data_IF_507406758554
#
_entry.id   IF_507406758554
#
_cell.length_a   1.000
_cell.length_b   1.000
_cell.length_c   1.000
_cell.angle_alpha   90.00
_cell.angle_beta   90.00
_cell.angle_gamma   90.00
#
_symmetry.space_group_name_H-M   'P 1'
#
loop_
_entity.id
_entity.type
_entity.pdbx_description
1 polymer ?
#
# COMPACT_ATOMS: atom_id res chain seq x y z
N UNK A 1 -15.49 -8.44 -3.07
CA UNK A 1 -14.40 -7.94 -2.55
C UNK A 1 -13.67 -9.50 -1.84
N UNK A 2 -12.47 -8.99 -2.02
CA UNK A 2 -11.89 -10.02 -1.50
C UNK A 2 -11.48 -9.62 -0.13
N UNK A 3 -10.18 -10.29 0.60
CA UNK A 3 -9.94 -9.42 1.61
C UNK A 3 -8.40 -10.30 2.01
N UNK A 4 -7.50 -8.81 2.27
CA UNK A 4 -6.10 -9.17 2.31
C UNK A 4 -5.36 -8.93 3.54
N UNK A 5 -4.73 -9.64 4.21
CA UNK A 5 -4.03 -9.08 5.84
C UNK A 5 -2.32 -9.37 5.40
N UNK A 6 -1.35 -9.31 6.34
CA UNK A 6 -0.36 -9.23 6.32
C UNK A 6 0.07 -9.93 7.58
N UNK A 7 1.16 -10.57 7.76
CA UNK A 7 1.89 -11.11 8.55
C UNK A 7 3.60 -10.63 8.95
N UNK A 8 3.99 -10.36 9.48
CA UNK A 8 5.49 -10.52 9.68
C UNK A 8 6.25 -10.73 10.86
N UNK A 9 7.15 -11.61 10.53
CA UNK A 9 7.76 -12.74 11.74
C UNK A 9 8.73 -12.16 11.92
N UNK A 10 9.03 -11.66 12.40
CA UNK A 10 10.52 -10.85 12.76
C UNK A 10 11.67 -11.36 13.16
N UNK A 11 11.41 -12.43 13.87
CA UNK A 11 12.51 -12.81 14.33
C UNK A 11 13.08 -14.51 13.40
N UNK A 12 12.13 -14.44 11.97
CA UNK A 12 12.13 -15.50 11.31
C UNK A 12 13.61 -16.10 10.96
N UNK A 13 14.24 -16.98 11.51
CA UNK A 13 15.23 -17.94 10.93
C UNK A 13 15.50 -17.63 9.69
N UNK A 14 16.55 -18.48 8.57
CA UNK A 14 16.67 -17.93 7.31
C UNK A 14 16.18 -19.41 6.57
N UNK A 15 15.87 -20.40 6.70
CA UNK A 15 14.48 -21.27 6.32
C UNK A 15 12.94 -21.27 6.88
N UNK A 16 13.05 -19.95 7.57
CA UNK A 16 11.22 -19.83 8.26
C UNK A 16 10.30 -20.48 6.54
N UNK A 17 10.63 -19.63 5.47
CA UNK A 17 10.09 -20.00 4.16
C UNK A 17 9.58 -21.34 3.87
N UNK A 18 10.74 -22.68 4.34
CA UNK A 18 10.55 -23.51 4.39
C UNK A 18 9.70 -24.36 5.50
N UNK A 19 10.04 -23.66 6.47
CA UNK A 19 8.92 -24.39 7.80
C UNK A 19 7.50 -23.95 7.34
N UNK A 20 7.46 -22.91 7.07
CA UNK A 20 5.86 -22.34 6.80
C UNK A 20 5.27 -23.39 5.58
N UNK A 21 6.47 -23.53 4.43
CA UNK A 21 5.71 -24.25 3.25
C UNK A 21 5.28 -25.72 3.48
N UNK A 22 6.08 -26.19 4.45
CA UNK A 22 6.06 -27.92 5.00
C UNK A 22 4.80 -27.75 6.12
N UNK A 23 4.48 -26.76 6.48
CA UNK A 23 3.08 -26.63 7.14
C UNK A 23 1.99 -26.24 6.35
N UNK A 24 2.19 -25.14 5.68
CA UNK A 24 0.76 -25.20 4.71
C UNK A 24 0.72 -26.61 3.84
N UNK A 25 1.56 -26.79 3.02
CA UNK A 25 1.65 -28.11 2.38
C UNK A 25 0.37 -29.48 3.24
N UNK A 26 1.48 -29.51 4.13
CA UNK A 26 0.89 -30.89 5.30
C UNK A 26 -0.59 -30.58 6.38
N UNK A 27 -0.90 -29.54 6.95
CA UNK A 27 -1.65 -28.99 7.56
C UNK A 27 -2.83 -28.34 6.81
N UNK A 28 -2.77 -27.84 5.95
CA UNK A 28 -3.98 -27.21 5.07
C UNK A 28 -3.99 -27.01 3.21
N UNK A 29 -3.20 -28.37 3.01
CA UNK A 29 -3.18 -29.18 1.95
C UNK A 29 -2.85 -27.96 1.05
N UNK A 30 -2.36 -27.03 1.57
CA UNK A 30 -1.68 -26.05 0.59
C UNK A 30 -0.68 -26.44 -0.99
N UNK A 31 -0.94 -25.77 -2.14
CA UNK A 31 -0.33 -26.47 -3.68
C UNK A 31 0.34 -24.84 -3.59
N UNK A 32 2.01 -25.48 -4.03
CA UNK A 32 2.66 -24.28 -4.63
C UNK A 32 2.15 -23.86 -6.36
N UNK A 33 2.49 -22.48 -6.71
CA UNK A 33 1.87 -22.06 -7.64
C UNK A 33 2.80 -21.59 -7.98
N UNK A 34 3.87 -20.72 -7.08
CA UNK A 34 4.90 -20.00 -8.06
C UNK A 34 6.11 -19.00 -7.05
N UNK A 35 6.41 -18.19 -7.64
CA UNK A 35 7.70 -17.48 -7.00
C UNK A 35 6.90 -16.16 -6.75
N UNK A 36 7.63 -15.56 -5.21
CA UNK A 36 6.66 -14.18 -5.10
C UNK A 36 7.96 -13.27 -4.58
N UNK A 37 8.40 -12.42 -5.44
CA UNK A 37 9.40 -11.98 -5.61
C UNK A 37 9.62 -10.48 -6.22
N UNK A 38 9.84 -9.96 -4.72
CA UNK A 38 9.41 -8.10 -4.75
C UNK A 38 11.09 -7.25 -4.41
N UNK A 39 10.93 -6.13 -5.54
CA UNK A 39 12.10 -5.13 -4.57
C UNK A 39 11.25 -3.95 -4.17
N UNK A 40 11.88 -3.60 -3.10
CA UNK A 40 11.59 -2.36 -1.95
C UNK A 40 12.44 -1.41 -1.92
N UNK A 41 12.29 -0.54 -2.83
CA UNK A 41 13.17 1.00 -2.11
C UNK A 41 12.67 2.37 -1.30
N UNK A 42 13.59 2.81 -0.62
CA UNK A 42 13.26 3.96 -0.14
C UNK A 42 14.22 4.96 -0.51
N UNK A 43 13.90 6.38 -0.73
CA UNK A 43 14.16 7.68 -0.81
C UNK A 43 13.95 8.62 0.05
N UNK A 44 14.53 9.72 -0.04
CA UNK A 44 14.15 10.83 0.66
C UNK A 44 14.23 12.53 -0.06
N UNK A 45 13.60 13.34 0.24
CA UNK A 45 13.43 14.29 -0.47
C UNK A 45 15.06 14.99 0.07
N UNK A 46 15.61 15.62 -0.96
CA UNK A 46 16.65 16.85 -0.84
C UNK A 46 16.44 17.99 -0.78
N UNK A 47 15.12 18.37 -1.49
CA UNK A 47 14.42 19.56 -2.00
C UNK A 47 14.15 20.89 -0.78
N UNK A 48 14.54 20.43 0.46
CA UNK A 48 14.38 21.09 2.38
C UNK A 48 15.38 21.29 2.85
N UNK A 49 17.24 20.64 2.42
CA UNK A 49 17.75 20.74 3.27
C UNK A 49 17.81 22.41 3.73
N UNK A 50 17.52 22.52 5.85
CA UNK A 50 17.74 23.42 6.17
C UNK A 50 16.24 24.23 6.29
N UNK A 51 15.06 23.59 5.63
CA UNK A 51 13.77 23.98 6.23
C UNK A 51 13.85 23.02 7.56
N UNK A 52 12.74 23.58 8.77
CA UNK A 52 12.39 23.17 9.90
C UNK A 52 11.68 21.64 9.59
N UNK A 53 10.54 21.67 8.42
CA UNK A 53 9.59 20.62 8.10
C UNK A 53 10.77 19.44 7.85
N UNK A 54 10.44 17.64 8.00
CA UNK A 54 10.75 17.00 7.84
C UNK A 54 10.97 16.09 6.52
N UNK A 55 12.19 16.20 6.54
CA UNK A 55 11.92 15.84 4.45
C UNK A 55 10.46 14.64 4.62
N UNK A 56 10.12 14.64 2.77
CA UNK A 56 9.32 14.08 2.03
C UNK A 56 10.16 12.47 1.97
N UNK A 57 8.71 11.01 1.86
CA UNK A 57 9.46 10.26 2.10
C UNK A 57 9.10 9.87 0.63
N UNK A 58 9.22 8.33 0.09
CA UNK A 58 8.84 7.92 -1.04
C UNK A 58 9.67 6.26 -0.96
N UNK A 59 8.23 5.44 -0.92
CA UNK A 59 8.82 4.34 -1.06
C UNK A 59 8.44 3.51 -2.58
N UNK A 60 9.12 2.73 -3.10
CA UNK A 60 9.11 1.85 -3.88
C UNK A 60 8.72 0.56 -4.17
N UNK A 61 7.74 -0.25 -4.31
CA UNK A 61 7.68 -1.72 -4.18
C UNK A 61 7.69 -2.16 -5.70
N UNK A 62 8.32 -2.98 -6.51
CA UNK A 62 8.24 -3.42 -7.63
C UNK A 62 7.75 -4.64 -7.11
N UNK A 63 6.77 -5.24 -7.64
CA UNK A 63 6.30 -6.56 -8.09
C UNK A 63 5.91 -6.61 -9.40
N UNK A 64 5.67 -7.56 -9.78
CA UNK A 64 5.62 -8.39 -11.30
C UNK A 64 6.52 -7.44 -12.55
N UNK A 65 5.91 -6.41 -13.28
CA UNK A 65 6.31 -5.32 -14.35
C UNK A 65 5.97 -4.09 -14.01
N UNK A 66 5.53 -4.17 -12.88
CA UNK A 66 5.07 -2.46 -11.95
C UNK A 66 5.96 -2.36 -10.72
N UNK A 67 5.81 -0.60 -10.52
CA UNK A 67 6.23 -0.01 -9.25
C UNK A 67 5.54 0.35 -9.03
N UNK A 68 4.76 0.55 -7.32
CA UNK A 68 3.62 1.10 -6.66
C UNK A 68 4.37 1.85 -5.60
N UNK A 69 4.37 3.28 -5.73
CA UNK A 69 5.38 4.41 -5.43
C UNK A 69 4.03 5.36 -4.45
N UNK A 70 4.47 5.02 -2.78
CA UNK A 70 3.90 5.97 -1.94
C UNK A 70 4.89 6.94 -1.84
N UNK A 71 4.22 8.23 -2.04
CA UNK A 71 5.07 9.54 -1.39
C UNK A 71 4.26 9.99 -0.03
N UNK A 72 4.78 10.22 0.62
CA UNK A 72 4.74 10.53 2.32
C UNK A 72 5.02 12.00 2.08
N UNK A 73 4.12 13.41 2.59
CA UNK A 73 4.29 14.77 2.72
C UNK A 73 4.23 14.69 4.16
N UNK A 74 4.73 14.59 5.66
CA UNK A 74 4.77 15.10 6.90
C UNK A 74 4.46 16.62 7.28
N UNK A 75 4.41 17.31 6.03
CA UNK A 75 3.89 18.89 6.40
C UNK A 75 2.93 18.96 6.15
N UNK A 76 2.00 18.05 6.05
CA UNK A 76 0.31 18.04 4.99
C UNK A 76 -0.45 17.02 6.85
N UNK A 77 -1.23 18.00 7.03
CA UNK A 77 -2.44 17.93 8.46
C UNK A 77 -3.44 16.45 7.71
N UNK A 78 -3.37 15.45 8.69
CA UNK A 78 -4.01 14.30 7.94
C UNK A 78 -5.46 15.03 7.33
N UNK A 79 -5.79 14.46 6.24
CA UNK A 79 -7.75 15.09 6.13
C UNK A 79 -8.58 14.96 6.86
N UNK A 80 -8.17 14.16 7.88
CA UNK A 80 -9.65 13.56 9.08
C UNK A 80 -9.31 14.22 10.04
N UNK A 81 -8.86 15.42 10.30
CA UNK A 81 -8.26 16.55 10.92
C UNK A 81 -8.67 18.30 10.67
N UNK A 82 -8.63 18.24 9.19
CA UNK A 82 -9.18 19.14 8.90
C UNK A 82 -10.43 19.01 8.14
N UNK A 83 -11.77 18.52 8.95
CA UNK A 83 -13.28 18.93 8.65
C UNK A 83 -13.35 19.51 9.83
N UNK A 84 -13.58 21.09 8.94
CA UNK A 84 -14.63 22.10 9.80
C UNK A 84 -15.38 21.78 10.80
N UNK A 85 -15.97 20.48 10.75
CA UNK A 85 -17.04 19.82 11.62
C UNK A 85 -16.79 19.73 13.49
N UNK A 86 -15.55 19.56 13.24
CA UNK A 86 -14.77 19.06 14.48
C UNK A 86 -14.75 20.71 15.73
N UNK A 87 -14.65 21.72 14.95
CA UNK A 87 -14.42 23.15 15.44
C UNK A 87 -16.24 23.95 15.64
N UNK A 88 -17.16 23.41 16.15
CA UNK A 88 -18.20 24.11 16.68
C UNK A 88 -18.12 24.28 18.23
N UNK A 89 -17.97 25.52 18.56
CA UNK A 89 -18.28 25.76 19.45
C UNK A 89 -19.45 26.18 19.87
N UNK A 90 -20.10 25.32 20.36
CA UNK A 90 -22.06 26.07 21.24
C UNK A 90 -21.43 27.42 21.94
N UNK A 91 -21.19 28.34 21.66
CA UNK A 91 -22.06 29.23 22.71
C UNK A 91 -22.71 30.49 21.71
N UNK A 92 -24.22 30.69 22.24
CA UNK A 92 -24.55 31.74 22.40
C UNK A 92 -25.27 32.80 20.95
N UNK A 93 -26.41 32.72 20.81
CA UNK A 93 -26.93 33.64 19.61
C UNK A 93 -26.94 34.89 20.00
N UNK A 94 -27.02 35.74 19.06
CA UNK A 94 -28.05 36.50 18.51
C UNK A 94 -27.71 37.69 17.41
N UNK A 95 -28.80 37.87 16.13
CA UNK A 95 -29.58 39.46 15.39
C UNK A 95 -28.16 39.35 14.73
N UNK A 96 -28.43 39.07 13.72
CA UNK A 96 -29.16 40.18 12.43
C UNK A 96 -29.62 39.76 11.36
N UNK A 97 -30.60 40.08 10.05
CA UNK A 97 -31.09 39.54 8.82
C UNK A 97 -30.16 40.84 8.30
N UNK A 98 -29.28 40.30 6.98
CA UNK A 98 -29.36 41.54 6.20
C UNK A 98 -29.56 40.36 4.76
N UNK A 99 -30.41 41.25 3.67
CA UNK A 99 -30.33 40.75 2.45
C UNK A 99 -28.85 40.45 1.57
N UNK A 100 -28.38 39.56 0.71
CA UNK A 100 -27.71 40.11 -0.42
C UNK A 100 -27.63 38.25 -1.08
N UNK A 101 -28.68 38.12 -1.49
CA UNK A 101 -28.68 37.14 -2.86
C UNK A 101 -27.31 37.69 -3.79
N UNK A 102 -26.23 37.32 -3.79
CA UNK A 102 -24.77 36.79 -4.30
C UNK A 102 -24.38 35.48 -5.06
N UNK A 103 -25.05 35.29 -6.06
CA UNK A 103 -24.39 33.79 -6.62
C UNK A 103 -23.29 33.76 -6.98
N UNK A 104 -22.21 33.83 -6.42
CA UNK A 104 -20.64 33.77 -6.28
C UNK A 104 -20.48 32.36 -6.96
N UNK A 105 -20.39 31.62 -8.38
CA UNK A 105 -19.44 31.38 -9.09
C UNK A 105 -18.53 31.53 -8.85
N UNK A 106 -17.71 31.38 -8.28
CA UNK A 106 -16.04 31.46 -8.12
C UNK A 106 -15.56 30.09 -7.86
N UNK A 107 -15.56 29.73 -9.32
CA UNK A 107 -14.84 28.91 -9.35
C UNK A 107 -13.05 29.19 -10.17
N UNK A 108 -13.02 29.66 -9.02
CA UNK A 108 -11.72 30.50 -9.34
C UNK A 108 -10.35 29.09 -8.50
N UNK A 109 -9.48 28.43 -9.66
CA UNK A 109 -8.92 27.19 -9.21
C UNK A 109 -8.35 27.42 -8.01
N UNK A 110 -8.64 26.91 -6.75
CA UNK A 110 -8.17 26.34 -5.78
C UNK A 110 -6.98 25.72 -6.47
N UNK A 111 -5.58 25.24 -6.01
CA UNK A 111 -4.56 24.66 -6.36
C UNK A 111 -5.55 23.50 -5.03
N UNK A 112 -5.01 22.14 -5.82
CA UNK A 112 -5.88 20.66 -5.46
C UNK A 112 -5.41 21.05 -4.35
N UNK A 113 -5.86 20.37 -3.06
CA UNK A 113 -5.06 20.18 -1.70
C UNK A 113 -4.24 19.52 -1.81
N UNK A 114 -2.65 19.90 -1.26
CA UNK A 114 -1.92 18.95 -1.38
C UNK A 114 -2.02 18.26 -0.21
N UNK A 115 -1.85 16.93 -0.44
CA UNK A 115 -1.93 15.36 0.46
C UNK A 115 -0.73 14.72 1.13
N UNK A 116 -1.24 14.36 2.21
CA UNK A 116 0.03 13.89 3.06
C UNK A 116 0.47 12.09 2.12
N UNK A 117 -0.81 11.67 1.79
CA UNK A 117 -0.16 10.46 0.65
C UNK A 117 -0.87 10.64 -0.46
N UNK A 118 0.57 10.32 -1.53
CA UNK A 118 0.14 10.22 -2.61
C UNK A 118 0.73 8.66 -3.11
N UNK A 119 -0.22 7.95 -3.70
CA UNK A 119 0.18 6.78 -4.38
C UNK A 119 -0.17 6.38 -6.23
N UNK A 120 0.83 6.32 -6.84
CA UNK A 120 1.34 6.06 -7.79
C UNK A 120 1.64 4.77 -8.28
N UNK A 121 1.11 4.60 -9.50
CA UNK A 121 1.48 2.97 -10.28
C UNK A 121 2.31 3.35 -11.41
N UNK A 122 3.64 2.93 -11.82
CA UNK A 122 4.98 3.20 -12.84
C UNK A 122 4.66 1.70 -13.44
N UNK A 123 4.61 2.05 -14.67
CA UNK A 123 5.19 0.95 -15.64
C UNK A 123 6.05 1.55 -16.89
N UNK A 124 7.11 0.63 -17.05
CA UNK A 124 7.50 -0.68 -16.63
C UNK A 124 8.26 -0.64 -15.13
N UNK A 125 8.31 -1.24 -14.38
CA UNK A 125 8.96 -1.50 -13.22
C UNK A 125 10.03 -0.80 -12.72
N UNK A 126 11.18 -0.69 -13.76
CA UNK A 126 12.37 -0.10 -13.78
C UNK A 126 12.49 1.15 -13.96
N UNK A 127 11.11 2.06 -14.80
CA UNK A 127 11.09 3.51 -15.17
C UNK A 127 10.91 4.94 -13.97
N UNK A 128 11.05 4.41 -12.68
CA UNK A 128 11.22 5.35 -11.74
C UNK A 128 12.48 6.12 -11.48
N UNK A 129 13.73 5.52 -11.92
CA UNK A 129 14.81 5.96 -11.50
C UNK A 129 15.09 6.98 -12.84
N UNK A 130 15.16 6.90 -14.12
CA UNK A 130 14.81 7.44 -15.34
C UNK A 130 13.92 8.60 -15.14
N UNK A 131 13.04 8.42 -14.31
CA UNK A 131 12.08 9.49 -14.57
C UNK A 131 12.30 10.56 -13.40
N UNK A 132 12.58 10.13 -12.65
CA UNK A 132 13.40 10.88 -11.26
C UNK A 132 14.57 12.01 -11.86
N UNK A 133 15.02 11.45 -12.49
CA UNK A 133 16.51 11.63 -13.20
C UNK A 133 16.40 12.99 -14.67
N UNK A 134 14.78 12.30 -15.44
CA UNK A 134 14.25 13.61 -15.94
C UNK A 134 14.04 15.07 -15.46
N UNK A 135 13.05 14.40 -14.56
CA UNK A 135 12.52 15.43 -13.83
C UNK A 135 13.52 16.18 -12.66
N UNK A 136 15.08 16.05 -13.36
CA UNK A 136 16.00 16.65 -12.54
C UNK A 136 15.37 16.67 -10.48
N UNK A 137 14.68 15.87 -10.27
CA UNK A 137 13.69 15.56 -9.48
C UNK A 137 14.93 15.23 -7.97
N UNK A 138 14.62 15.74 -7.10
CA UNK A 138 15.59 15.92 -5.42
C UNK A 138 15.41 14.66 -4.76
N UNK A 139 15.70 13.56 -4.96
CA UNK A 139 15.45 12.44 -4.21
C UNK A 139 16.83 11.44 -4.19
N UNK A 140 17.35 11.19 -2.87
CA UNK A 140 18.29 10.78 -2.36
C UNK A 140 17.64 8.77 -2.26
N UNK A 141 18.06 8.02 -2.63
CA UNK A 141 17.88 6.47 -2.26
C UNK A 141 18.44 6.63 -0.61
N UNK A 142 17.71 5.92 0.12
CA UNK A 142 18.05 6.09 1.80
C UNK A 142 19.07 4.46 2.09
N UNK A 143 19.98 4.61 1.96
CA UNK A 143 20.65 3.24 2.65
C UNK A 143 20.42 2.96 3.92
N UNK A 144 19.80 1.61 4.22
CA UNK A 144 19.17 0.50 5.45
C UNK A 144 21.03 0.28 5.99
N UNK A 145 20.89 0.89 7.15
CA UNK A 145 22.60 0.73 8.16
C UNK A 145 21.93 -0.83 8.44
N UNK A 146 22.71 -1.35 8.49
CA UNK A 146 21.86 -2.62 8.86
C UNK A 146 23.00 -2.46 10.59
N UNK A 147 22.71 -2.82 11.77
CA UNK A 147 23.29 -2.51 13.14
C UNK A 147 24.61 -3.35 12.56
N UNK A 148 25.55 -3.38 12.61
CA UNK A 148 26.73 -4.85 12.66
C UNK A 148 27.72 -4.65 11.52
N UNK A 149 26.87 -3.74 10.10
CA UNK A 149 27.50 -4.10 8.81
C UNK A 149 28.73 -2.91 8.76
N UNK A 150 30.10 -2.78 9.50
CA UNK A 150 31.25 -1.91 9.49
C UNK A 150 30.88 -0.96 7.74
N UNK A 151 31.31 0.20 7.78
CA UNK A 151 31.67 1.10 6.83
C UNK A 151 32.17 1.30 5.73
N UNK A 152 31.27 0.14 4.22
CA UNK A 152 32.44 -0.20 3.39
C UNK A 152 32.44 1.08 2.82
N UNK A 153 33.03 2.26 2.44
CA UNK A 153 33.11 3.17 1.65
C UNK A 153 33.47 2.89 0.20
N UNK A 154 32.58 2.20 -0.09
CA UNK A 154 33.09 2.23 -2.02
C UNK A 154 32.14 3.36 -2.41
N UNK A 155 33.05 4.11 -3.32
CA UNK A 155 32.26 5.53 -3.70
C UNK A 155 32.14 5.21 -5.33
N UNK A 156 31.98 4.20 -6.10
CA UNK A 156 32.36 3.90 -7.49
C UNK A 156 31.60 2.60 -8.34
N UNK A 157 30.12 2.29 -7.32
CA UNK A 157 29.38 1.67 -7.98
C UNK A 157 27.67 2.37 -8.23
N UNK A 158 27.58 2.94 -9.51
CA UNK A 158 26.47 3.79 -9.94
C UNK A 158 25.33 3.12 -9.93
N UNK A 159 25.14 1.52 -9.59
CA UNK A 159 23.90 0.67 -9.49
C UNK A 159 23.02 1.46 -8.21
N UNK A 160 21.76 1.68 -8.42
CA UNK A 160 21.20 1.66 -7.61
C UNK A 160 20.22 0.46 -6.97
N UNK A 161 21.57 -0.22 -5.76
CA UNK A 161 21.10 -1.39 -5.77
C UNK A 161 19.70 -1.86 -4.70
N UNK A 162 18.48 -2.87 -5.11
CA UNK A 162 17.43 -2.84 -4.35
C UNK A 162 17.81 -2.51 -2.88
N UNK A 163 17.19 -1.89 -1.97
CA UNK A 163 17.45 -2.15 -0.48
C UNK A 163 17.20 -2.54 0.03
N UNK A 164 16.29 -3.31 -0.17
CA UNK A 164 15.14 -4.78 0.18
C UNK A 164 14.52 -5.58 -0.72
N UNK A 165 15.20 -7.04 -0.80
CA UNK A 165 14.44 -7.74 -1.60
C UNK A 165 13.55 -8.98 -0.75
N UNK A 166 12.36 -9.16 -1.29
CA UNK A 166 11.29 -10.12 -0.53
C UNK A 166 11.41 -11.37 -1.38
N UNK A 167 11.63 -12.28 -1.26
CA UNK A 167 11.86 -14.05 -2.26
C UNK A 167 11.26 -14.74 -1.49
N UNK A 168 10.08 -15.39 -1.87
CA UNK A 168 9.21 -16.40 -1.22
C UNK A 168 8.31 -16.97 -2.27
N UNK A 169 7.14 -17.96 -1.97
CA UNK A 169 6.48 -18.67 -2.40
C UNK A 169 4.85 -18.19 -2.21
N UNK A 170 4.35 -18.81 -3.71
CA UNK A 170 2.83 -18.28 -3.55
C UNK A 170 2.36 -19.60 -3.54
N UNK A 171 1.10 -19.95 -2.53
CA UNK A 171 0.27 -20.88 -2.56
C UNK A 171 -0.95 -20.75 -2.74
N UNK A 172 -1.51 -21.93 -3.30
CA UNK A 172 -3.28 -21.87 -2.93
C UNK A 172 -3.14 -23.03 -1.97
N UNK A 173 -4.38 -22.64 -1.19
CA UNK A 173 -5.19 -23.31 -0.15
C UNK A 173 -7.16 -23.52 -0.56
N UNK A 174 -7.12 -24.86 -1.05
CA UNK A 174 -8.20 -24.77 -1.71
C UNK A 174 -8.22 -24.08 -2.72
N UNK A 175 -9.70 -23.39 -2.81
CA UNK A 175 -10.17 -22.51 -4.62
C UNK A 175 -10.25 -21.19 -3.82
N UNK A 176 -10.15 -21.20 -3.19
CA UNK A 176 -10.32 -19.87 -2.26
C UNK A 176 -9.31 -18.90 -1.92
N UNK A 177 -8.24 -19.86 -1.48
CA UNK A 177 -7.11 -18.69 -0.43
C UNK A 177 -5.52 -18.51 -1.40
N UNK A 178 -5.07 -17.73 -1.55
CA UNK A 178 -4.19 -17.91 -1.95
C UNK A 178 -3.39 -17.17 -0.31
N UNK A 179 -2.26 -17.79 -0.65
CA UNK A 179 -0.91 -17.13 0.68
C UNK A 179 -0.10 -17.44 0.08
N UNK A 180 0.96 -16.10 0.57
CA UNK A 180 2.46 -15.98 0.13
C UNK A 180 3.43 -15.43 1.18
N UNK A 181 4.47 -16.45 1.37
CA UNK A 181 5.31 -16.49 2.03
C UNK A 181 6.66 -15.99 1.67
N UNK A 182 6.90 -14.97 2.31
CA UNK A 182 8.73 -14.45 1.60
C UNK A 182 9.53 -13.85 2.92
N UNK A 183 11.23 -14.51 2.57
CA UNK A 183 11.78 -13.84 3.23
C UNK A 183 12.06 -12.32 3.30
N UNK A 184 12.33 -11.83 4.13
CA UNK A 184 12.87 -9.94 3.94
C UNK A 184 14.30 -10.25 4.17
N UNK A 185 14.86 -9.66 2.85
CA UNK A 185 16.72 -9.74 2.63
C UNK A 185 16.90 -7.88 2.31
N UNK A 186 18.22 -8.36 2.77
CA UNK A 186 18.69 -6.81 2.88
C UNK A 186 19.84 -7.20 2.03
N UNK A 187 19.98 -5.92 0.95
CA UNK A 187 20.87 -5.98 -0.10
C UNK A 187 22.32 -6.49 0.54
N UNK A 188 22.66 -6.56 1.95
CA UNK A 188 23.97 -7.11 2.59
C UNK A 188 24.06 -8.83 2.89
N UNK A 189 22.56 -9.22 2.07
CA UNK A 189 22.46 -11.00 2.57
C UNK A 189 21.76 -11.12 4.18
N UNK A 190 21.41 -10.56 4.80
CA UNK A 190 20.91 -10.73 6.44
C UNK A 190 19.61 -10.61 5.84
N UNK A 191 19.35 -11.76 6.61
CA UNK A 191 17.40 -11.50 6.45
C UNK A 191 17.41 -11.25 7.48
N UNK A 192 16.02 -10.21 7.44
CA UNK A 192 15.13 -9.07 8.70
C UNK A 192 14.18 -9.94 9.31
N UNK A 193 13.45 -10.78 8.92
CA UNK A 193 12.63 -11.76 9.57
C UNK A 193 11.51 -12.06 7.92
N UNK A 194 10.21 -12.86 8.03
CA UNK A 194 9.69 -13.29 6.70
C UNK A 194 8.52 -12.52 7.18
N UNK A 195 7.60 -12.34 5.77
CA UNK A 195 6.24 -11.48 5.71
C UNK A 195 5.29 -12.72 5.26
N UNK A 196 4.41 -12.90 5.49
CA UNK A 196 3.04 -14.00 5.20
C UNK A 196 1.85 -13.05 4.83
N UNK A 197 1.64 -12.89 3.86
CA UNK A 197 0.40 -12.23 2.86
C UNK A 197 -0.67 -13.60 3.02
N UNK A 198 -1.93 -13.50 3.66
CA UNK A 198 -3.29 -14.30 3.13
C UNK A 198 -3.94 -13.34 2.61
N UNK A 199 -4.54 -13.93 1.31
CA UNK A 199 -5.90 -13.60 0.56
C UNK A 199 -6.79 -14.40 0.36
N UNK A 200 -8.21 -13.39 0.31
CA UNK A 200 -8.75 -14.63 0.22
C UNK A 200 -10.35 -13.77 -1.12
N UNK A 201 -9.92 -14.68 -1.92
CA UNK A 201 -10.61 -14.82 -3.42
C UNK A 201 -11.37 -15.35 -3.23
N UNK A 202 -13.09 -14.86 -4.45
CA UNK A 202 -13.86 -13.77 -3.57
C UNK A 202 -14.94 -14.94 -3.10
N UNK A 203 -15.92 -13.87 -2.01
CA UNK A 203 -17.09 -14.61 -1.50
C UNK A 203 -17.94 -13.31 -2.21
N UNK A 204 -19.17 -13.25 -1.72
CA UNK A 204 -20.33 -12.09 -1.98
C UNK A 204 -20.41 -11.20 -0.77
N UNK A 205 -20.31 -9.85 -0.51
CA UNK A 205 -19.80 -9.27 0.56
C UNK A 205 -19.62 -9.58 1.89
N UNK A 206 -18.83 -10.50 1.98
CA UNK A 206 -17.72 -10.13 3.68
C UNK A 206 -18.11 -8.78 3.86
N UNK A 207 -18.68 -8.35 4.56
CA UNK A 207 -18.31 -6.67 4.99
C UNK A 207 -17.18 -7.03 6.23
N UNK A 208 -15.94 -6.48 5.89
CA UNK A 208 -15.04 -5.97 6.82
C UNK A 208 -15.64 -5.80 8.05
N UNK A 209 -15.58 -6.02 9.11
CA UNK A 209 -15.73 -5.54 10.45
C UNK A 209 -15.52 -4.24 10.51
N UNK A 210 -16.05 -3.26 11.47
CA UNK A 210 -15.53 -2.03 11.84
C UNK A 210 -14.48 -1.86 12.03
N UNK A 211 -13.63 -2.92 12.83
CA UNK A 211 -12.12 -2.41 13.47
C UNK A 211 -11.24 -2.96 12.24
N UNK A 212 -11.71 -3.46 10.25
CA UNK A 212 -10.86 -3.78 9.35
C UNK A 212 -10.33 -5.14 9.58
N UNK A 213 -10.10 -6.18 10.32
CA UNK A 213 -9.34 -7.41 10.49
C UNK A 213 -10.30 -8.44 10.76
N UNK A 214 -10.43 -8.86 9.39
CA UNK A 214 -11.62 -10.39 9.58
C UNK A 214 -10.44 -11.19 10.91
N UNK A 215 -11.70 -11.97 11.67
CA UNK A 215 -10.96 -12.92 12.67
C UNK A 215 -10.57 -14.06 11.86
N UNK A 216 -11.21 -14.75 10.84
CA UNK A 216 -10.94 -15.72 10.19
C UNK A 216 -9.88 -15.52 9.48
N UNK A 217 -9.34 -14.41 8.67
CA UNK A 217 -8.01 -14.10 8.39
C UNK A 217 -6.73 -14.23 9.31
N UNK A 218 -6.90 -13.59 10.36
CA UNK A 218 -6.35 -13.64 11.70
C UNK A 218 -5.90 -15.07 11.91
N UNK A 219 -7.30 -16.03 12.38
CA UNK A 219 -7.44 -16.86 12.98
C UNK A 219 -5.98 -18.17 11.71
N UNK A 220 -6.64 -18.01 10.21
CA UNK A 220 -5.94 -18.40 9.47
C UNK A 220 -4.35 -17.80 9.35
N UNK A 221 -3.71 -16.86 9.23
CA UNK A 221 -2.20 -16.30 9.47
C UNK A 221 -1.83 -16.86 10.58
N UNK A 222 -1.86 -17.10 12.17
CA UNK A 222 -2.02 -17.56 12.36
C UNK A 222 -1.62 -18.65 13.34
N UNK A 223 -2.28 -19.73 12.21
CA UNK A 223 -2.42 -21.60 11.77
C UNK A 223 -1.35 -21.63 11.00
N UNK A 224 -0.68 -20.11 10.41
CA UNK A 224 0.29 -20.83 9.19
C UNK A 224 1.74 -20.68 10.02
N UNK A 225 1.75 -20.19 11.21
CA UNK A 225 3.39 -19.59 11.74
C UNK A 225 3.29 -20.73 12.04
N UNK A 226 4.84 -21.67 12.31
CA UNK A 226 5.26 -22.84 12.98
C UNK A 226 5.16 -22.42 14.82
N UNK A 227 4.83 -23.09 15.75
CA UNK A 227 5.27 -23.44 16.45
C UNK A 227 6.54 -23.02 17.32
N UNK A 228 6.99 -21.65 17.42
CA UNK A 228 8.40 -21.19 17.44
C UNK A 228 8.17 -20.56 19.52
N UNK A 229 8.91 -21.14 19.99
CA UNK A 229 9.42 -20.51 20.95
C UNK A 229 10.20 -18.85 20.72
N UNK A 230 9.44 -18.10 21.58
CA UNK A 230 9.69 -16.40 21.32
C UNK A 230 9.68 -16.26 19.76
N UNK A 231 8.78 -16.92 18.98
CA UNK A 231 8.15 -16.09 17.43
C UNK A 231 7.27 -14.74 17.97
N UNK A 232 8.16 -13.67 17.66
CA UNK A 232 7.41 -12.33 17.41
C UNK A 232 7.01 -11.97 15.98
N UNK A 233 5.16 -12.18 16.00
CA UNK A 233 4.06 -11.93 14.99
C UNK A 233 3.79 -10.71 15.26
N UNK A 234 4.02 -9.60 13.95
CA UNK A 234 3.03 -8.66 14.20
C UNK A 234 2.00 -8.81 12.59
N UNK A 235 0.45 -8.40 13.33
CA UNK A 235 -0.25 -8.71 11.84
C UNK A 235 -0.74 -7.33 11.60
N UNK A 236 -0.92 -7.06 10.12
CA UNK A 236 -1.65 -5.85 9.69
C UNK A 236 -2.53 -6.12 9.00
N UNK A 237 -3.77 -5.21 9.16
CA UNK A 237 -4.85 -5.26 8.61
C UNK A 237 -5.09 -3.67 7.63
N UNK A 238 -5.42 -3.66 6.95
CA UNK A 238 -6.10 -1.98 6.71
C UNK A 238 -7.61 -2.20 6.16
N UNK A 239 -8.11 -1.10 7.03
CA UNK A 239 -9.66 -0.69 6.74
C UNK A 239 -9.91 -0.21 5.61
N UNK A 240 -11.31 -0.33 4.92
CA UNK A 240 -11.46 -0.32 3.33
C UNK A 240 -11.79 1.39 3.92
N UNK A 241 -11.77 2.07 4.87
CA UNK A 241 -11.68 3.57 5.11
C UNK A 241 -10.23 4.06 4.77
N UNK A 242 -9.27 3.25 5.63
CA UNK A 242 -7.92 3.91 5.30
C UNK A 242 -7.26 3.70 3.91
N UNK A 243 -7.65 2.59 3.11
CA UNK A 243 -7.28 2.53 2.10
C UNK A 243 -8.45 3.36 0.93
N UNK A 244 -9.49 3.87 1.02
CA UNK A 244 -10.19 5.15 0.07
C UNK A 244 -9.40 6.10 0.65
N UNK A 245 -9.24 6.39 1.86
CA UNK A 245 -7.97 7.45 1.95
C UNK A 245 -6.66 7.98 0.93
N UNK A 246 -6.28 6.77 0.44
CA UNK A 246 -5.11 6.31 -0.42
C UNK A 246 -5.28 6.68 -1.33
N UNK A 247 -6.72 5.87 -1.97
CA UNK A 247 -6.84 5.85 -3.25
C UNK A 247 -7.95 6.66 -3.50
N UNK A 248 -8.17 8.05 -3.33
CA UNK A 248 -8.69 9.63 -3.85
C UNK A 248 -7.77 9.89 -4.52
N UNK A 249 -7.55 9.27 -5.06
CA UNK A 249 -6.41 10.07 -6.24
C UNK A 249 -7.37 10.79 -7.95
N UNK A 250 -7.64 11.42 -8.28
CA UNK A 250 -8.45 11.73 -9.63
C UNK A 250 -7.29 11.61 -10.48
N UNK A 251 -6.03 10.96 -10.22
CA UNK A 251 -5.39 10.89 -11.85
C UNK A 251 -5.50 9.54 -12.57
N UNK A 252 -6.08 8.60 -11.46
CA UNK A 252 -6.58 6.85 -12.34
C UNK A 252 -8.36 6.77 -12.60
N UNK A 253 -8.55 8.03 -12.20
CA UNK A 253 -9.81 8.29 -12.63
C UNK A 253 -9.67 8.81 -14.73
N UNK A 254 -8.70 8.96 -14.87
CA UNK A 254 -8.58 9.83 -16.33
C UNK A 254 -8.25 8.45 -17.53
N UNK A 255 -7.54 7.48 -16.67
CA UNK A 255 -7.66 5.67 -17.54
C UNK A 255 -9.05 5.60 -18.04
N UNK A 256 -10.29 6.13 -17.87
CA UNK A 256 -11.12 5.14 -17.56
C UNK A 256 -12.09 6.04 -18.74
N UNK A 257 -11.66 6.40 -20.00
CA UNK A 257 -12.01 6.18 -21.24
C UNK A 257 -11.75 4.70 -22.11
N UNK A 258 -11.90 4.14 -21.25
CA UNK A 258 -11.90 2.81 -22.43
C UNK A 258 -12.90 2.52 -23.18
N UNK A 259 -13.28 2.04 -24.21
CA UNK A 259 -14.19 2.63 -25.13
C UNK A 259 -15.28 1.20 -24.66
N UNK A 260 -16.56 1.71 -24.21
CA UNK A 260 -17.73 1.75 -24.12
C UNK A 260 -18.42 0.74 -25.76
N UNK A 261 -18.44 -0.66 -25.77
CA UNK A 261 -18.96 -0.86 -27.02
C UNK A 261 -20.34 0.08 -27.53
N UNK A 262 -20.42 0.36 -28.52
CA UNK A 262 -21.63 1.15 -29.10
C UNK A 262 -22.51 0.20 -28.97
N UNK A 263 -23.58 -0.15 -28.22
CA UNK A 263 -24.76 -1.08 -28.11
C UNK A 263 -25.78 0.34 -28.34
N UNK A 264 -25.93 -0.23 -29.57
CA UNK A 264 -27.06 0.75 -30.36
C UNK A 264 -28.48 0.02 -29.92
N UNK A 265 -29.11 -0.11 -28.75
CA UNK A 265 -30.29 -0.03 -28.47
C UNK A 265 -31.18 0.83 -27.29
N UNK A 266 -31.94 1.41 -27.99
CA UNK A 266 -33.35 1.98 -27.44
C UNK A 266 -33.64 2.30 -26.23
N UNK A 267 -33.88 3.37 -26.02
CA UNK A 267 -34.85 3.97 -24.49
C UNK A 267 -35.50 3.38 -23.93
N UNK A 268 -34.33 3.32 -22.54
CA UNK A 268 -35.07 3.62 -21.13
C UNK A 268 -34.91 4.59 -20.07
N UNK A 269 -35.49 5.91 -20.15
CA UNK A 269 -35.16 6.63 -19.44
C UNK A 269 -36.27 6.22 -18.41
N UNK A 270 -35.17 5.44 -17.30
CA UNK A 270 -35.98 5.40 -16.12
C UNK A 270 -34.75 5.52 -15.05
N UNK A 271 -35.15 6.13 -13.94
CA UNK A 271 -34.22 6.33 -13.13
C UNK A 271 -33.39 5.54 -12.42
N UNK A 272 -33.03 4.75 -12.85
CA UNK A 272 -32.09 3.84 -12.06
C UNK A 272 -30.31 4.74 -12.00
N UNK A 273 -30.28 5.33 -10.75
CA UNK A 273 -29.16 5.43 -10.08
C UNK A 273 -28.23 4.69 -10.07
N UNK A 274 -27.41 4.53 -11.55
CA UNK A 274 -26.35 3.35 -11.85
C UNK A 274 -25.05 3.89 -10.72
N UNK A 275 -25.06 2.81 -9.67
CA UNK A 275 -24.09 2.89 -8.97
C UNK A 275 -22.83 2.17 -9.79
N UNK A 276 -21.56 3.17 -9.98
CA UNK A 276 -20.73 3.18 -10.66
C UNK A 276 -20.50 1.68 -10.35
N UNK A 277 -20.45 0.62 -11.01
CA UNK A 277 -19.85 -0.79 -10.23
C UNK A 277 -18.31 -0.48 -10.52
N UNK A 278 -17.92 -0.27 -8.75
CA UNK A 278 -17.10 0.04 -8.19
C UNK A 278 -15.81 -1.27 -8.78
N UNK A 279 -15.04 -0.82 -9.47
CA UNK A 279 -14.18 -1.69 -10.42
C UNK A 279 -13.40 -2.23 -8.90
N UNK A 280 -13.67 -3.75 -9.19
CA UNK A 280 -13.43 -4.51 -8.21
C UNK A 280 -11.89 -4.16 -8.38
N UNK A 281 -11.07 -3.74 -7.09
CA UNK A 281 -10.08 -3.33 -6.42
C UNK A 281 -9.01 -4.81 -6.15
N UNK A 282 -9.32 -5.78 -6.51
CA UNK A 282 -9.63 -7.23 -6.35
C UNK A 282 -8.56 -7.76 -7.51
N UNK A 283 -8.67 -7.09 -8.41
CA UNK A 283 -8.03 -7.79 -10.02
C UNK A 283 -6.71 -6.87 -9.95
N UNK A 284 -5.96 -8.05 -10.83
CA UNK A 284 -5.00 -7.04 -11.42
C UNK A 284 -4.24 -6.15 -10.55
N UNK A 285 -4.33 -5.51 -11.06
CA UNK A 285 -3.00 -3.69 -10.83
C UNK A 285 -3.67 -3.48 -9.37
N UNK A 286 -5.14 -3.31 -9.18
CA UNK A 286 -5.43 -2.56 -7.95
C UNK A 286 -5.38 -3.95 -6.66
N UNK A 287 -5.14 -4.78 -7.35
CA UNK A 287 -5.37 -6.14 -6.10
C UNK A 287 -3.02 -5.96 -5.69
N UNK A 288 -2.66 -5.68 -6.66
CA UNK A 288 -0.99 -5.41 -6.20
C UNK A 288 -0.86 -4.23 -5.51
N UNK A 289 -1.53 -2.84 -6.18
CA UNK A 289 -1.46 -1.60 -5.48
C UNK A 289 -1.61 -1.91 -4.21
N UNK A 290 -2.71 -2.47 -3.44
CA UNK A 290 -3.65 -2.87 -1.96
C UNK A 290 -2.59 -3.61 -1.53
N UNK A 291 -1.73 -4.56 -1.97
CA UNK A 291 -1.05 -5.74 -1.58
C UNK A 291 0.34 -4.57 -1.12
N UNK A 292 0.82 -4.18 -1.99
CA UNK A 292 2.30 -3.10 -2.12
C UNK A 292 2.39 -1.67 -0.84
N UNK A 293 0.92 -1.39 -0.76
CA UNK A 293 0.66 -0.79 0.46
C UNK A 293 0.70 -1.16 1.47
N UNK A 294 0.22 -2.34 1.75
CA UNK A 294 0.45 -2.96 3.18
C UNK A 294 1.65 -3.21 3.52
N UNK A 295 2.70 -3.34 2.63
CA UNK A 295 4.08 -4.35 2.87
C UNK A 295 4.51 -3.11 3.22
N UNK A 296 4.63 -1.93 2.35
CA UNK A 296 5.43 -0.56 2.78
C UNK A 296 4.88 -0.36 4.45
N UNK A 297 3.77 -0.19 4.94
CA UNK A 297 3.20 -0.17 6.02
C UNK A 297 3.52 -1.03 6.81
N UNK A 298 3.39 -2.45 7.02
CA UNK A 298 4.29 -3.17 8.14
C UNK A 298 5.74 -3.22 7.98
N UNK A 299 7.08 -2.89 6.84
CA UNK A 299 7.97 -2.93 7.10
C UNK A 299 8.37 -1.11 8.11
N UNK A 300 7.64 -0.42 7.72
CA UNK A 300 7.40 1.05 8.39
C UNK A 300 7.69 0.56 9.92
N UNK A 301 6.01 0.34 10.25
CA UNK A 301 6.15 -0.12 11.44
C UNK A 301 7.11 -0.81 12.36
N UNK A 302 7.51 -1.68 11.94
CA UNK A 302 8.81 -2.69 11.95
C UNK A 302 10.52 -1.40 12.42
N UNK A 303 10.28 -0.13 11.76
CA UNK A 303 11.68 0.53 11.62
C UNK A 303 12.36 -0.10 10.50
N UNK A 304 11.93 -1.29 9.38
CA UNK A 304 13.09 -1.29 8.25
C UNK A 304 13.18 -0.54 7.38
N UNK A 305 11.97 0.21 6.50
CA UNK A 305 12.11 1.33 5.84
C UNK A 305 12.21 2.59 6.63
#
# INVERSE_FOLDING_TARGET
MGFTGLAFWINAPPNAVELVSVGIQRNHAGTIRGQWLLQVRSYRSIVNQGSPHPPRSMWAVTMNDKAFVLLEDPAVVPFQQSSPEAQAPESTAASSPSRGKGKRKNEEGHPEPHRRNTFVTISPANSLEPLLNQLRARWMPVRQSAPGAGVAKNPGSGSSAPQLSIDGIIFNIGTDWIVRAGNVKLSGGGTRGMLLEAEYLPLPSLSSSAEGASELLSNLLASLFPHFPDSKTVAVTISDSQWEDVMFDGADAEETHEEEPVIDEVYVSGDSKWTPKKKTDWVGTARDKRSSFLIVGVLKSEGIL
#
